data_IF_196681499631
#
_entry.id   IF_196681499631
#
_cell.length_a   1.000
_cell.length_b   1.000
_cell.length_c   1.000
_cell.angle_alpha   90.00
_cell.angle_beta   90.00
_cell.angle_gamma   90.00
#
_symmetry.space_group_name_H-M   'P 1'
#
loop_
_entity.id
_entity.type
_entity.pdbx_description
1 polymer ?
#
# COMPACT_ATOMS: atom_id res chain seq x y z
N UNK A 1 -4.12 26.49 12.33
CA UNK A 1 -4.20 25.97 12.99
C UNK A 1 -3.90 24.39 11.90
N UNK A 2 -3.13 23.54 11.56
CA UNK A 2 -2.94 23.32 10.68
C UNK A 2 -3.32 21.51 11.21
N UNK A 3 -4.85 20.85 11.22
CA UNK A 3 -4.99 20.00 11.38
C UNK A 3 -4.49 18.68 10.71
N UNK A 4 -3.69 17.61 11.31
CA UNK A 4 -3.22 17.05 10.43
C UNK A 4 -3.94 15.71 10.37
N UNK A 5 -4.67 15.82 9.09
CA UNK A 5 -6.16 14.88 8.85
C UNK A 5 -5.80 14.12 8.90
N UNK A 6 -5.61 12.78 10.26
CA UNK A 6 -5.58 11.44 9.86
C UNK A 6 -5.74 10.89 8.88
N UNK A 7 -4.96 10.11 8.18
CA UNK A 7 -5.63 9.37 7.04
C UNK A 7 -6.51 8.58 7.62
N UNK A 8 -7.32 7.18 6.40
CA UNK A 8 -8.94 6.53 6.81
C UNK A 8 -8.16 5.17 7.11
N UNK A 9 -8.88 4.65 8.52
CA UNK A 9 -8.32 3.75 8.78
C UNK A 9 -9.26 2.17 8.60
N UNK A 10 -8.56 1.16 8.31
CA UNK A 10 -8.54 -0.30 8.10
C UNK A 10 -8.31 -0.73 8.96
N UNK A 11 -9.20 -2.28 9.18
CA UNK A 11 -9.03 -3.16 10.37
C UNK A 11 -8.80 -4.34 9.14
N UNK A 12 -7.21 -5.02 9.45
CA UNK A 12 -6.96 -6.34 8.77
C UNK A 12 -6.98 -7.31 9.91
N UNK A 13 -7.37 -8.45 10.07
CA UNK A 13 -6.57 -9.23 10.63
C UNK A 13 -5.35 -10.49 10.13
N UNK A 14 -4.41 -10.96 11.13
CA UNK A 14 -3.18 -11.36 10.80
C UNK A 14 -2.58 -12.44 11.99
N UNK A 15 -2.87 -13.88 10.99
CA UNK A 15 -2.62 -14.87 12.09
C UNK A 15 -3.33 -14.86 13.50
N UNK A 16 -4.96 -14.62 13.24
CA UNK A 16 -5.99 -14.71 14.13
C UNK A 16 -5.93 -13.00 14.91
N UNK A 17 -5.33 -12.24 14.69
CA UNK A 17 -5.16 -11.23 15.75
C UNK A 17 -5.60 -10.08 14.86
N UNK A 18 -6.87 -9.07 15.21
CA UNK A 18 -7.36 -7.75 14.59
C UNK A 18 -6.29 -6.70 15.06
N UNK A 19 -6.29 -5.87 13.78
CA UNK A 19 -4.85 -4.83 13.71
C UNK A 19 -5.85 -3.52 13.06
N UNK A 20 -5.53 -2.30 13.78
CA UNK A 20 -5.87 -0.85 13.04
C UNK A 20 -5.11 -0.43 12.25
N UNK A 21 -5.07 -0.54 10.90
CA UNK A 21 -3.87 0.55 10.67
C UNK A 21 -4.24 2.17 9.63
N UNK A 22 -3.99 2.93 10.07
CA UNK A 22 -3.88 4.35 9.74
C UNK A 22 -3.62 4.64 8.23
N UNK A 23 -3.89 4.74 7.08
CA UNK A 23 -3.61 5.07 6.04
C UNK A 23 -3.13 6.40 5.41
N UNK A 24 -1.66 6.52 4.64
CA UNK A 24 -1.50 7.88 3.94
C UNK A 24 -2.53 8.73 3.86
N UNK A 25 -2.52 10.13 3.94
CA UNK A 25 -4.08 10.94 3.57
C UNK A 25 -3.39 11.69 2.27
N UNK A 26 -2.49 10.90 1.69
CA UNK A 26 -2.43 11.42 0.22
C UNK A 26 -3.01 10.15 -0.70
N UNK A 27 -2.89 9.37 -0.25
CA UNK A 27 -3.32 8.03 -1.16
C UNK A 27 -4.91 8.38 -1.62
N UNK A 28 -4.88 8.20 -2.76
CA UNK A 28 -5.51 8.72 -3.58
C UNK A 28 -7.12 7.74 -3.96
N UNK A 29 -8.28 8.04 -4.23
CA UNK A 29 -9.24 7.26 -3.73
C UNK A 29 -9.43 6.25 -4.68
N UNK A 30 -8.76 5.85 -5.86
CA UNK A 30 -8.89 4.31 -5.94
C UNK A 30 -8.36 3.45 -5.65
N UNK A 31 -6.56 3.84 -5.02
CA UNK A 31 -5.85 3.19 -4.73
C UNK A 31 -6.27 2.80 -2.67
N UNK A 32 -7.32 3.86 -2.65
CA UNK A 32 -7.92 3.41 -1.60
C UNK A 32 -8.78 2.35 -1.18
N UNK A 33 -10.07 2.49 -2.41
CA UNK A 33 -11.29 1.58 -2.53
C UNK A 33 -9.63 0.26 -3.04
N UNK A 34 -8.84 -0.06 -3.44
CA UNK A 34 -8.44 -1.26 -3.93
C UNK A 34 -8.24 -1.78 -2.42
N UNK A 35 -7.22 -0.78 -1.58
CA UNK A 35 -7.18 -0.90 -0.28
C UNK A 35 -7.94 -1.73 0.74
N UNK A 36 -8.83 -1.67 0.52
CA UNK A 36 -10.05 -1.82 1.36
C UNK A 36 -10.73 -3.20 0.63
N UNK A 37 -10.91 -3.16 -0.70
CA UNK A 37 -11.33 -4.12 -1.15
C UNK A 37 -10.66 -5.40 -0.90
N UNK A 38 -9.35 -5.44 -0.90
CA UNK A 38 -8.12 -6.01 -0.69
C UNK A 38 -7.47 -6.92 0.88
N UNK A 39 -8.03 -5.88 1.53
CA UNK A 39 -7.47 -6.13 3.26
C UNK A 39 -8.85 -5.82 4.52
N UNK A 40 -9.63 -4.59 3.87
CA UNK A 40 -10.52 -4.88 4.93
C UNK A 40 -11.32 -5.30 5.11
N UNK A 41 -11.45 -6.05 7.05
CA UNK A 41 -12.32 -6.61 8.07
C UNK A 41 -11.76 -8.24 7.11
N UNK A 42 -10.32 -8.25 6.77
CA UNK A 42 -9.75 -9.69 5.57
C UNK A 42 -8.80 -10.27 7.07
N UNK A 43 -8.89 -12.05 7.00
CA UNK A 43 -7.85 -12.83 7.71
C UNK A 43 -6.60 -12.90 6.49
N UNK A 44 -5.39 -12.46 6.47
CA UNK A 44 -3.93 -12.87 5.68
C UNK A 44 -3.14 -13.81 6.49
N UNK A 45 -2.78 -14.70 5.70
CA UNK A 45 -1.65 -14.90 6.57
C UNK A 45 -0.43 -14.85 6.46
N UNK A 46 0.53 -14.53 7.25
CA UNK A 46 2.07 -13.59 7.75
C UNK A 46 2.54 -13.91 6.39
N UNK A 47 2.36 -15.73 5.58
CA UNK A 47 3.51 -15.86 4.97
C UNK A 47 3.11 -14.75 3.55
N UNK A 48 2.03 -14.87 3.44
CA UNK A 48 0.88 -14.59 2.07
C UNK A 48 1.22 -12.64 2.13
N UNK A 49 1.45 -11.96 3.25
CA UNK A 49 1.25 -10.91 3.65
C UNK A 49 3.19 -10.13 3.23
N UNK A 50 4.36 -11.53 3.69
CA UNK A 50 5.70 -11.11 3.22
C UNK A 50 5.67 -11.11 1.73
N UNK A 51 5.47 -12.05 1.30
CA UNK A 51 5.13 -12.59 -0.22
C UNK A 51 4.77 -11.23 -0.99
N UNK A 52 3.50 -10.59 -0.89
CA UNK A 52 2.80 -9.36 -1.50
C UNK A 52 4.13 -7.98 -1.23
N UNK A 53 4.57 -8.11 -0.13
CA UNK A 53 5.66 -7.39 0.10
C UNK A 53 6.92 -7.23 -1.23
N UNK A 54 6.91 -8.78 -0.98
CA UNK A 54 8.59 -9.04 -1.28
C UNK A 54 8.79 -8.45 -3.20
N UNK A 55 7.18 -9.18 -3.36
CA UNK A 55 6.62 -8.60 -4.79
C UNK A 55 6.72 -7.12 -5.12
N UNK A 56 5.97 -6.38 -3.87
CA UNK A 56 5.66 -5.15 -4.33
C UNK A 56 7.39 -4.49 -4.12
N UNK A 57 8.29 -4.77 -3.64
CA UNK A 57 10.06 -4.61 -3.59
C UNK A 57 10.34 -4.22 -5.14
N UNK A 58 9.93 -5.60 -5.52
CA UNK A 58 10.04 -5.66 -7.29
C UNK A 58 9.94 -5.32 -8.00
N UNK A 59 8.36 -4.89 -7.98
CA UNK A 59 7.55 -3.94 -8.77
C UNK A 59 8.42 -2.58 -9.06
N UNK A 60 8.27 -1.94 -7.47
CA UNK A 60 9.01 -0.66 -7.47
C UNK A 60 10.58 -0.48 -8.41
N UNK A 61 10.99 -1.43 -8.07
CA UNK A 61 12.08 -1.53 -8.21
C UNK A 61 12.37 -1.21 -9.74
N UNK A 62 11.74 -2.48 -10.43
CA UNK A 62 11.28 -2.64 -12.20
C UNK A 62 10.63 -0.92 -12.37
N UNK A 63 9.62 -0.31 -11.86
CA UNK A 63 9.02 0.86 -12.32
C UNK A 63 10.11 1.70 -12.32
N UNK A 64 10.68 2.15 -11.11
CA UNK A 64 11.95 2.88 -10.99
C UNK A 64 12.83 3.22 -11.72
N UNK A 65 13.36 1.68 -12.07
CA UNK A 65 14.19 1.46 -13.78
C UNK A 65 13.98 2.12 -14.95
N UNK A 66 12.35 1.69 -15.56
CA UNK A 66 11.33 2.53 -16.26
C UNK A 66 11.53 3.86 -16.13
N UNK A 67 11.32 4.34 -15.18
CA UNK A 67 11.13 6.07 -15.04
C UNK A 67 12.01 6.54 -15.25
N UNK A 68 13.37 5.92 -14.47
CA UNK A 68 14.91 6.64 -15.04
C UNK A 68 15.20 6.81 -16.41
N UNK A 69 14.96 5.61 -17.38
CA UNK A 69 15.14 5.56 -18.71
C UNK A 69 14.35 6.40 -19.56
N UNK A 70 13.22 6.58 -18.83
CA UNK A 70 12.25 7.76 -19.60
C UNK A 70 12.51 9.09 -19.42
N UNK A 71 13.13 9.71 -18.38
CA UNK A 71 14.02 10.33 -17.96
C UNK A 71 15.17 11.43 -18.50
N UNK A 72 16.01 9.90 -18.45
CA UNK A 72 17.24 10.32 -19.09
C UNK A 72 17.08 10.46 -21.14
N UNK A 73 15.75 10.28 -21.50
CA UNK A 73 15.44 10.72 -22.79
C UNK A 73 14.38 12.37 -23.02
N UNK A 74 14.62 12.77 -22.31
CA UNK A 74 14.32 14.17 -21.87
C UNK A 74 15.24 15.02 -21.96
N UNK A 75 15.27 15.96 -23.17
CA UNK A 75 17.01 16.53 -23.49
C UNK A 75 16.64 17.79 -22.39
#
# INVERSE_FOLDING_TARGET
MTDSKFGEVIEISIAGRRYKITLDDRCDPKTLEEIKLNFHNKEIEPIELFKAHLKKIQEIARLNTKLQELLNKIP
#
